data_IF_403583962355
#
_entry.id   IF_403583962355
#
_cell.length_a   1.000
_cell.length_b   1.000
_cell.length_c   1.000
_cell.angle_alpha   90.00
_cell.angle_beta   90.00
_cell.angle_gamma   90.00
#
_symmetry.space_group_name_H-M   'P 1'
#
loop_
_entity.id
_entity.type
_entity.pdbx_description
1 polymer ?
#
# COMPACT_ATOMS: atom_id res chain seq x y z
N UNK A 1 -33.87 23.32 14.39
CA UNK A 1 -33.12 24.12 15.38
C UNK A 1 -32.58 23.14 15.92
N UNK A 2 -31.64 22.27 15.45
CA UNK A 2 -30.92 20.99 16.43
C UNK A 2 -29.31 21.21 16.28
N UNK A 3 -28.57 22.49 16.13
CA UNK A 3 -27.48 22.41 16.13
C UNK A 3 -26.16 22.35 17.26
N UNK A 4 -26.31 22.43 18.35
CA UNK A 4 -25.83 22.83 19.55
C UNK A 4 -25.52 21.55 20.48
N UNK A 5 -25.84 20.20 20.34
CA UNK A 5 -25.23 19.44 21.31
C UNK A 5 -23.53 18.49 21.46
N UNK A 6 -23.01 19.49 20.55
CA UNK A 6 -21.14 19.36 20.38
C UNK A 6 -20.61 20.50 21.31
N UNK A 7 -21.66 21.63 21.52
CA UNK A 7 -21.03 22.86 21.93
C UNK A 7 -21.25 22.74 23.94
N UNK A 8 -22.39 22.07 24.50
CA UNK A 8 -22.31 21.49 25.67
C UNK A 8 -22.83 19.98 25.78
N UNK A 9 -21.87 19.63 26.68
CA UNK A 9 -21.97 18.27 26.82
C UNK A 9 -20.20 17.56 28.00
N UNK A 10 -20.77 16.64 28.88
CA UNK A 10 -19.97 16.28 29.87
C UNK A 10 -18.28 15.96 29.37
N UNK A 11 -18.55 16.11 28.02
CA UNK A 11 -16.91 15.80 27.27
C UNK A 11 -15.93 16.97 27.31
N UNK A 12 -16.71 17.95 27.16
CA UNK A 12 -16.12 19.78 27.54
C UNK A 12 -16.02 19.98 28.95
N UNK A 13 -16.32 19.08 29.75
CA UNK A 13 -16.52 19.14 31.37
C UNK A 13 -15.00 18.55 31.93
N UNK A 14 -14.80 17.42 30.89
CA UNK A 14 -13.53 16.06 31.25
C UNK A 14 -12.11 16.99 30.48
N UNK A 15 -12.79 18.15 29.60
CA UNK A 15 -11.23 18.80 28.93
C UNK A 15 -10.78 18.01 27.92
N UNK A 16 -11.93 16.99 27.45
CA UNK A 16 -11.42 16.14 25.93
C UNK A 16 -12.20 16.49 24.42
N UNK A 17 -11.48 17.51 24.27
CA UNK A 17 -11.28 18.36 23.15
C UNK A 17 -10.81 17.15 22.05
N UNK A 18 -11.66 17.20 20.74
CA UNK A 18 -11.54 16.41 19.83
C UNK A 18 -10.08 16.96 19.20
N UNK A 19 -9.61 16.38 18.30
CA UNK A 19 -8.03 16.79 17.55
C UNK A 19 -8.87 17.53 16.56
N UNK A 20 -7.79 18.55 16.00
CA UNK A 20 -7.80 19.53 14.58
C UNK A 20 -8.45 18.41 13.43
N UNK A 21 -7.78 17.28 13.54
CA UNK A 21 -8.35 16.22 12.26
C UNK A 21 -9.38 15.83 12.88
N UNK A 22 -10.04 15.43 13.83
CA UNK A 22 -11.16 14.91 14.32
C UNK A 22 -12.03 15.93 13.59
N UNK A 23 -12.40 17.29 14.10
CA UNK A 23 -13.20 18.11 13.31
C UNK A 23 -13.09 18.59 12.51
N UNK A 24 -12.08 18.24 11.39
CA UNK A 24 -12.36 18.22 10.05
C UNK A 24 -12.77 16.96 9.51
N UNK A 25 -12.85 16.08 10.03
CA UNK A 25 -13.69 15.05 9.69
C UNK A 25 -15.35 14.86 9.95
N UNK A 26 -15.17 15.37 11.40
CA UNK A 26 -16.65 15.56 11.78
C UNK A 26 -17.51 17.04 11.00
N UNK A 27 -16.67 17.74 10.27
CA UNK A 27 -17.53 18.51 9.85
C UNK A 27 -17.43 18.16 8.11
N UNK A 28 -16.45 17.58 7.78
CA UNK A 28 -17.04 16.92 6.58
C UNK A 28 -18.13 15.44 6.14
N UNK A 29 -18.21 14.83 7.67
CA UNK A 29 -19.00 14.01 7.65
C UNK A 29 -20.88 14.77 7.71
N UNK A 30 -20.81 15.69 8.22
CA UNK A 30 -22.12 16.14 8.11
C UNK A 30 -22.78 16.81 7.03
N UNK A 31 -21.36 17.42 6.45
CA UNK A 31 -21.77 18.40 5.27
C UNK A 31 -22.64 17.23 4.03
N UNK A 32 -22.72 16.19 4.33
CA UNK A 32 -22.82 14.71 3.44
C UNK A 32 -24.12 14.18 4.37
N UNK A 33 -24.01 13.54 5.40
CA UNK A 33 -25.07 12.88 6.17
C UNK A 33 -25.86 13.57 7.43
N UNK A 34 -27.16 12.43 7.24
CA UNK A 34 -27.88 13.78 8.43
C UNK A 34 -27.84 12.69 9.89
N UNK A 35 -27.77 14.07 10.75
CA UNK A 35 -27.87 13.46 12.33
C UNK A 35 -27.92 12.48 12.98
N UNK A 36 -29.13 11.65 12.34
CA UNK A 36 -29.82 10.33 12.46
C UNK A 36 -29.00 8.94 11.98
N UNK A 37 -28.62 9.14 10.87
CA UNK A 37 -27.37 8.30 10.16
C UNK A 37 -26.14 8.03 10.96
N UNK A 38 -25.58 9.64 11.46
CA UNK A 38 -23.91 9.52 11.77
C UNK A 38 -24.25 8.95 13.30
N UNK A 39 -25.95 9.06 14.19
CA UNK A 39 -25.76 8.41 14.98
C UNK A 39 -26.33 6.75 15.39
N UNK A 40 -25.68 5.90 14.21
CA UNK A 40 -26.35 5.00 14.08
C UNK A 40 -24.60 4.53 13.90
N UNK A 41 -23.45 5.20 13.64
CA UNK A 41 -21.67 4.42 13.11
C UNK A 41 -21.28 4.32 14.80
N UNK A 42 -21.12 3.25 15.14
CA UNK A 42 -20.74 2.53 16.49
C UNK A 42 -19.27 2.93 16.55
N UNK A 43 -18.53 3.24 15.64
CA UNK A 43 -17.34 3.34 15.32
C UNK A 43 -16.57 4.04 13.79
N UNK A 44 -15.81 5.38 14.18
CA UNK A 44 -15.06 5.79 12.53
C UNK A 44 -14.23 5.39 12.52
N UNK A 45 -13.65 4.51 11.89
CA UNK A 45 -12.36 4.04 11.51
C UNK A 45 -11.29 5.34 10.52
N UNK A 46 -10.09 5.75 11.04
CA UNK A 46 -9.13 6.36 10.45
C UNK A 46 -8.41 5.74 9.85
N UNK A 47 -8.11 5.70 8.06
CA UNK A 47 -6.99 5.05 7.39
C UNK A 47 -5.75 6.68 7.30
N UNK A 48 -4.82 6.02 8.27
CA UNK A 48 -3.62 6.75 8.19
C UNK A 48 -2.60 6.44 6.51
N UNK A 49 -2.15 7.63 6.23
CA UNK A 49 -1.48 7.40 4.89
C UNK A 49 -0.36 6.38 5.13
N UNK A 50 0.08 5.73 4.22
CA UNK A 50 1.27 4.58 3.93
C UNK A 50 2.59 5.23 4.19
N UNK A 51 2.99 5.30 5.18
CA UNK A 51 4.37 5.20 5.57
C UNK A 51 5.57 4.28 4.39
N UNK A 52 6.92 4.47 4.46
CA UNK A 52 7.34 3.73 3.12
C UNK A 52 7.84 2.54 3.81
N UNK A 53 7.73 1.96 5.09
CA UNK A 53 8.31 0.80 5.78
C UNK A 53 6.84 -0.06 5.88
N UNK A 54 6.00 0.87 5.76
CA UNK A 54 4.52 -0.13 5.14
C UNK A 54 4.53 -1.28 3.90
N UNK A 55 5.05 0.28 2.89
CA UNK A 55 5.19 -0.45 1.60
C UNK A 55 6.25 -1.64 1.31
N UNK A 56 7.36 -1.35 1.88
CA UNK A 56 8.31 -2.34 2.06
C UNK A 56 7.45 -3.61 2.72
N UNK A 57 7.11 -3.64 3.87
CA UNK A 57 6.16 -5.00 4.10
C UNK A 57 5.44 -5.24 2.99
N UNK A 58 4.78 -4.60 2.65
CA UNK A 58 3.39 -5.10 1.30
C UNK A 58 4.43 -5.39 0.26
N UNK A 59 5.51 -4.89 -0.62
CA UNK A 59 6.40 -5.60 -1.22
C UNK A 59 6.66 -6.85 -1.08
N UNK A 60 7.07 -6.75 0.22
CA UNK A 60 7.62 -8.45 0.32
C UNK A 60 6.28 -9.04 0.50
N UNK A 61 5.10 -8.89 1.09
CA UNK A 61 4.04 -9.76 0.76
C UNK A 61 3.68 -10.53 -0.47
N UNK A 62 3.67 -9.30 -1.42
CA UNK A 62 3.39 -9.64 -2.89
C UNK A 62 4.50 -10.03 -3.35
N UNK A 63 5.92 -10.34 -3.00
CA UNK A 63 6.77 -11.41 -3.66
C UNK A 63 6.98 -12.10 -3.26
N UNK A 64 6.86 -12.61 -1.92
CA UNK A 64 6.05 -13.72 -1.29
C UNK A 64 4.83 -14.81 -2.02
N UNK A 65 3.82 -13.79 -1.85
CA UNK A 65 2.83 -14.36 -3.12
C UNK A 65 2.71 -14.81 -4.59
N UNK A 66 3.71 -13.78 -4.98
CA UNK A 66 4.61 -14.61 -6.58
C UNK A 66 5.94 -15.33 -6.83
N UNK A 67 6.56 -15.67 -5.40
CA UNK A 67 7.29 -16.70 -5.48
C UNK A 67 6.84 -18.10 -5.06
N UNK A 68 5.55 -17.99 -4.14
CA UNK A 68 4.86 -19.10 -3.93
C UNK A 68 4.04 -19.73 -5.10
N UNK A 69 3.74 -18.84 -6.40
CA UNK A 69 3.25 -19.44 -7.60
C UNK A 69 4.26 -19.98 -8.49
N UNK A 70 5.34 -19.21 -8.34
CA UNK A 70 6.56 -19.76 -9.23
C UNK A 70 6.95 -21.14 -8.25
N UNK A 71 7.06 -21.22 -7.05
CA UNK A 71 7.75 -22.37 -6.54
C UNK A 71 6.88 -23.98 -7.03
N UNK A 72 5.68 -23.51 -7.28
CA UNK A 72 4.99 -24.58 -8.67
C UNK A 72 5.68 -25.35 -9.63
N UNK A 73 6.46 -24.16 -9.95
CA UNK A 73 7.13 -24.37 -11.14
C UNK A 73 8.70 -24.69 -10.87
N UNK A 74 8.82 -24.84 -9.50
CA UNK A 74 10.97 -24.66 -8.92
C UNK A 74 11.23 -23.53 -9.59
N UNK A 75 10.82 -22.45 -9.50
CA UNK A 75 11.56 -20.93 -9.41
C UNK A 75 11.13 -20.03 -8.32
N UNK A 76 12.19 -19.23 -8.90
CA UNK A 76 12.11 -18.04 -7.39
C UNK A 76 12.42 -16.92 -7.97
N UNK A 77 12.42 -15.85 -7.30
CA UNK A 77 12.79 -14.68 -7.94
C UNK A 77 13.36 -13.62 -6.59
N UNK A 78 14.28 -12.89 -6.46
CA UNK A 78 14.61 -11.73 -5.40
C UNK A 78 14.78 -10.11 -6.37
N UNK A 79 14.93 -9.62 -5.25
CA UNK A 79 15.02 -8.29 -6.13
C UNK A 79 16.39 -7.65 -5.41
N UNK A 80 16.90 -6.79 -5.92
CA UNK A 80 17.87 -6.17 -5.45
C UNK A 80 17.56 -4.70 -5.05
N UNK A 81 18.27 -4.38 -3.80
CA UNK A 81 18.07 -3.23 -2.67
C UNK A 81 17.78 -1.89 -3.64
N UNK A 82 17.96 -1.96 -4.45
CA UNK A 82 18.11 -0.77 -5.27
C UNK A 82 15.90 -0.53 -5.80
N UNK A 83 16.18 -1.70 -6.76
CA UNK A 83 14.51 -1.89 -6.62
C UNK A 83 13.41 -2.00 -6.03
N UNK A 84 13.90 -2.86 -5.02
CA UNK A 84 13.51 -2.57 -4.09
C UNK A 84 12.85 -1.02 -3.35
N UNK A 85 13.95 -0.13 -3.48
CA UNK A 85 13.55 1.27 -3.14
C UNK A 85 12.79 2.07 -4.33
N UNK A 86 13.62 1.85 -5.34
CA UNK A 86 12.74 2.44 -6.29
C UNK A 86 10.67 2.24 -6.39
N UNK A 87 10.61 0.76 -6.37
CA UNK A 87 8.99 0.43 -5.87
C UNK A 87 8.55 0.54 -5.04
N UNK A 88 9.00 0.72 -3.38
CA UNK A 88 8.36 1.77 -2.52
C UNK A 88 8.47 3.12 -2.63
N UNK A 89 9.52 4.04 -3.22
CA UNK A 89 9.58 5.20 -3.10
C UNK A 89 8.67 6.40 -4.04
N UNK A 90 9.07 5.49 -5.61
CA UNK A 90 8.58 6.14 -6.70
C UNK A 90 6.84 6.18 -7.03
N UNK A 91 6.48 6.68 -6.04
CA UNK A 91 4.85 6.34 -6.23
C UNK A 91 4.23 7.48 -5.70
N UNK A 92 2.72 7.81 -6.46
CA UNK A 92 2.37 9.02 -5.90
C UNK A 92 1.59 8.88 -4.51
N UNK A 93 1.46 9.74 -3.78
CA UNK A 93 0.71 9.27 -1.80
C UNK A 93 -0.54 9.47 -2.48
N UNK A 94 -1.33 10.02 -3.17
CA UNK A 94 -2.93 10.28 -3.32
C UNK A 94 -3.06 8.98 -3.70
N UNK A 95 -2.27 8.19 -4.84
CA UNK A 95 -3.17 6.72 -5.11
C UNK A 95 -2.93 5.41 -3.87
N UNK A 96 -2.08 6.06 -3.00
CA UNK A 96 -1.47 5.18 -2.00
C UNK A 96 -0.62 3.82 -2.56
N UNK A 97 -0.47 2.32 -1.82
CA UNK A 97 0.11 1.44 -2.43
C UNK A 97 -0.50 1.13 -3.95
N UNK A 98 -1.21 1.40 -4.26
CA UNK A 98 -1.99 0.99 -5.46
C UNK A 98 -0.81 1.10 -7.08
N UNK A 99 -0.23 2.45 -6.67
CA UNK A 99 0.65 2.68 -7.99
C UNK A 99 2.04 2.02 -7.70
N UNK A 100 2.63 1.12 -6.56
CA UNK A 100 3.16 0.24 -6.38
C UNK A 100 3.33 -0.94 -7.27
N UNK A 101 1.85 -1.74 -6.01
CA UNK A 101 1.55 -3.03 -6.89
C UNK A 101 1.09 -2.78 -8.20
N UNK A 102 0.77 -1.75 -9.16
CA UNK A 102 0.56 -1.95 -10.68
C UNK A 102 2.30 -2.21 -10.74
N UNK A 103 3.19 -0.83 -10.69
CA UNK A 103 4.40 -0.82 -11.14
C UNK A 103 5.14 -2.38 -10.87
N UNK A 104 4.75 -3.20 -9.64
CA UNK A 104 5.13 -4.60 -9.70
C UNK A 104 4.19 -5.60 -10.48
N UNK A 105 3.17 -5.38 -10.77
CA UNK A 105 2.50 -6.53 -11.81
C UNK A 105 2.59 -5.75 -13.29
N UNK A 106 3.31 -4.94 -13.48
CA UNK A 106 2.98 -4.26 -14.85
C UNK A 106 4.48 -4.21 -15.24
N UNK A 107 5.27 -4.10 -14.45
CA UNK A 107 6.91 -3.97 -15.15
C UNK A 107 7.85 -5.34 -14.65
N UNK A 108 7.75 -5.68 -13.16
CA UNK A 108 8.23 -6.69 -12.77
C UNK A 108 8.04 -8.32 -13.29
N UNK A 109 6.88 -8.33 -13.48
CA UNK A 109 6.27 -9.61 -13.54
C UNK A 109 6.34 -10.02 -14.99
N UNK A 110 5.97 -8.87 -16.14
CA UNK A 110 6.25 -9.59 -17.53
C UNK A 110 7.85 -9.34 -17.48
N UNK A 111 8.62 -8.57 -17.24
CA UNK A 111 10.08 -8.49 -17.10
C UNK A 111 10.52 -10.36 -16.62
N UNK A 112 9.88 -10.97 -15.29
CA UNK A 112 10.52 -12.21 -14.87
C UNK A 112 10.05 -13.01 -16.21
N UNK A 113 8.49 -12.73 -16.83
CA UNK A 113 7.72 -14.20 -17.57
C UNK A 113 9.03 -14.04 -18.73
N UNK A 114 9.12 -12.97 -19.80
CA UNK A 114 10.81 -13.20 -20.63
C UNK A 114 11.57 -13.88 -20.22
N UNK A 115 12.36 -13.77 -19.33
CA UNK A 115 13.43 -14.20 -18.38
C UNK A 115 13.21 -15.91 -18.19
N UNK A 116 11.99 -16.16 -17.73
CA UNK A 116 11.55 -17.64 -17.86
C UNK A 116 11.36 -18.52 -18.91
N UNK A 117 10.95 -17.62 -20.12
CA UNK A 117 11.14 -18.14 -21.22
C UNK A 117 12.02 -18.34 -22.64
N UNK A 118 13.02 -17.30 -21.41
CA UNK A 118 14.65 -17.16 -22.65
C UNK A 118 15.62 -17.81 -21.48
N UNK A 119 15.45 -18.41 -20.30
CA UNK A 119 16.49 -19.20 -19.28
C UNK A 119 15.44 -20.34 -19.19
N UNK A 120 15.11 -21.42 -19.52
CA UNK A 120 13.87 -22.34 -19.07
C UNK A 120 14.69 -23.48 -18.03
N UNK A 121 16.08 -23.36 -18.22
CA UNK A 121 17.05 -24.61 -17.17
C UNK A 121 17.51 -23.90 -16.25
N UNK A 122 17.18 -22.12 -15.61
CA UNK A 122 17.17 -21.71 -14.43
C UNK A 122 15.84 -21.83 -13.62
N UNK A 123 16.51 -21.97 -12.66
CA UNK A 123 15.46 -22.02 -10.82
C UNK A 123 15.51 -20.98 -10.14
N UNK A 124 16.88 -19.67 -10.78
CA UNK A 124 16.81 -18.94 -9.40
C UNK A 124 16.78 -17.43 -10.61
N UNK A 125 16.03 -16.45 -10.34
CA UNK A 125 16.18 -15.35 -10.86
C UNK A 125 16.36 -13.96 -9.98
N UNK A 126 17.15 -12.74 -10.48
CA UNK A 126 17.52 -11.17 -9.51
C UNK A 126 17.01 -10.52 -10.55
N UNK A 127 16.10 -9.29 -9.88
CA UNK A 127 15.52 -8.37 -11.32
C UNK A 127 16.34 -7.08 -10.30
N UNK A 128 16.42 -6.14 -11.26
CA UNK A 128 17.85 -5.15 -10.89
C UNK A 128 17.11 -4.12 -12.00
N UNK A 129 17.47 -2.70 -11.25
CA UNK A 129 16.70 -1.62 -12.26
C UNK A 129 18.60 -1.69 -12.97
N UNK A 130 17.77 -1.25 -14.39
CA UNK A 130 19.16 -0.87 -15.38
C UNK A 130 18.14 0.28 -15.84
N UNK A 131 18.93 1.30 -15.40
CA UNK A 131 18.62 2.48 -15.43
C UNK A 131 17.34 2.84 -15.31
N UNK A 132 16.42 3.37 -16.29
CA UNK A 132 14.24 2.86 -15.45
C UNK A 132 14.01 1.78 -16.01
N UNK A 133 14.77 0.74 -16.44
CA UNK A 133 13.91 -0.43 -17.01
C UNK A 133 14.41 -1.57 -15.80
N UNK A 134 13.78 -2.44 -15.44
CA UNK A 134 13.80 -3.34 -14.96
C UNK A 134 14.11 -4.71 -15.40
N UNK A 135 15.25 -5.45 -15.27
CA UNK A 135 15.79 -6.51 -15.98
C UNK A 135 15.97 -8.16 -14.82
N UNK A 136 15.23 -8.83 -15.41
CA UNK A 136 15.78 -9.90 -14.72
C UNK A 136 16.83 -10.57 -15.00
N UNK A 137 17.61 -11.14 -14.70
CA UNK A 137 18.87 -12.06 -14.78
C UNK A 137 18.74 -13.33 -14.11
N UNK A 138 19.49 -14.25 -14.64
CA UNK A 138 19.68 -15.60 -13.84
C UNK A 138 20.25 -15.48 -12.89
N UNK A 139 20.50 -16.03 -11.26
CA UNK A 139 20.89 -15.84 -10.55
C UNK A 139 21.68 -17.24 -10.01
N UNK A 140 22.76 -17.11 -10.03
CA UNK A 140 23.60 -18.57 -9.24
C UNK A 140 24.24 -18.26 -7.75
N UNK A 141 23.51 -18.76 -7.23
CA UNK A 141 24.41 -18.59 -5.52
C UNK A 141 26.11 -18.85 -5.73
#
# INVERSE_FOLDING_TARGET
>A
AHHHRYQRGWRRWLGLEPGPQENLRDRALRRHFDPEFLNRIDQILTFNPLTDQWLYALLEIELAGLNKRLARKQASLDLSVELRSVLCRDYDSRYGAREMLRAFRQKLEPALARALLEHPEHSSFLAELKGQEIVVRQYVE
#
